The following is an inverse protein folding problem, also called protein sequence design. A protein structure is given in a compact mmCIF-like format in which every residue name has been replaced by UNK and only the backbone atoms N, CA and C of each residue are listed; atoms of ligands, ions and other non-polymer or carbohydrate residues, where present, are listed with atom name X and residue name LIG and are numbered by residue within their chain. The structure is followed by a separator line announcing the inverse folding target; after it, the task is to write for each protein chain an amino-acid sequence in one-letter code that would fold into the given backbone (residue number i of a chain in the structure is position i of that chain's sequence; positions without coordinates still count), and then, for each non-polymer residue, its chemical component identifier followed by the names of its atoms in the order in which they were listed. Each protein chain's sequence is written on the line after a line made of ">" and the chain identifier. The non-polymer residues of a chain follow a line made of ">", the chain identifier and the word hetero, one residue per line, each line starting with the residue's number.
data_IF_243136352286
#
_entry.id   IF_243136352286
#
_cell.length_a   1.000
_cell.length_b   1.000
_cell.length_c   1.000
_cell.angle_alpha   90.00
_cell.angle_beta   90.00
_cell.angle_gamma   90.00
#
_symmetry.space_group_name_H-M   'P 1'
#
loop_
_entity.id
_entity.type
_entity.pdbx_description
1 polymer ?
#
# COMPACT_ATOMS: atom_id res chain seq x y z
N UNK A 1 25.01 -0.61 8.54
CA UNK A 1 25.15 -1.56 9.62
C UNK A 1 24.40 -2.71 8.44
N UNK A 2 24.72 -3.76 8.93
CA UNK A 2 24.22 -5.37 8.43
C UNK A 2 22.95 -5.63 8.18
N UNK A 3 23.07 -5.79 7.02
CA UNK A 3 21.64 -6.22 6.30
C UNK A 3 22.38 -8.08 6.48
N UNK A 4 21.58 -8.84 6.78
CA UNK A 4 21.66 -10.26 7.17
C UNK A 4 20.35 -10.53 6.10
N UNK A 5 20.27 -11.79 5.65
CA UNK A 5 19.30 -12.09 4.41
C UNK A 5 18.39 -13.06 4.89
N UNK A 6 17.22 -12.92 4.52
CA UNK A 6 16.16 -14.41 4.17
C UNK A 6 15.15 -13.96 5.09
N UNK A 7 14.31 -13.18 5.13
CA UNK A 7 12.84 -13.11 5.31
C UNK A 7 12.08 -11.84 4.89
N UNK A 8 11.55 -12.52 3.57
CA UNK A 8 10.85 -11.08 3.29
C UNK A 8 9.36 -11.14 4.10
N UNK A 9 9.56 -10.17 4.78
CA UNK A 9 8.91 -9.58 5.86
C UNK A 9 8.90 -7.85 5.34
N UNK A 10 7.34 -7.65 5.63
CA UNK A 10 7.44 -5.99 5.50
C UNK A 10 8.37 -5.10 6.07
N UNK A 11 8.82 -4.37 5.75
CA UNK A 11 10.05 -3.34 6.51
C UNK A 11 9.00 -2.07 6.76
N UNK A 12 9.30 -1.64 8.21
CA UNK A 12 8.08 -0.47 8.44
C UNK A 12 9.08 0.50 8.99
N UNK A 13 9.03 1.86 7.76
CA UNK A 13 9.38 3.33 8.19
C UNK A 13 9.95 3.30 9.10
N UNK A 14 10.44 3.32 10.55
CA UNK A 14 9.69 3.85 11.47
C UNK A 14 9.98 5.48 12.42
N UNK A 15 10.93 5.84 11.33
CA UNK A 15 11.17 7.32 10.88
C UNK A 15 9.82 8.15 10.80
N UNK A 16 9.10 7.58 9.16
CA UNK A 16 8.05 8.19 8.48
C UNK A 16 6.77 7.85 9.69
N UNK A 17 6.84 6.58 10.21
CA UNK A 17 6.13 5.75 11.11
C UNK A 17 5.91 7.02 12.21
N UNK A 18 6.68 7.34 12.71
CA UNK A 18 6.60 8.61 13.86
C UNK A 18 6.11 9.89 13.37
N UNK A 19 6.51 9.77 12.14
CA UNK A 19 5.55 11.16 11.88
C UNK A 19 4.31 11.03 11.55
N UNK A 20 3.82 10.09 11.28
CA UNK A 20 2.32 9.42 11.17
C UNK A 20 1.79 9.78 12.72
N UNK A 21 2.40 9.53 13.52
CA UNK A 21 1.95 9.35 15.00
C UNK A 21 1.90 10.50 15.67
N UNK A 22 2.77 11.44 14.88
CA UNK A 22 2.67 12.94 15.24
C UNK A 22 1.31 13.53 14.96
N UNK A 23 1.18 13.73 14.06
CA UNK A 23 0.49 14.35 12.77
C UNK A 23 -1.15 14.00 13.59
N UNK A 24 -1.07 12.26 13.41
CA UNK A 24 -2.76 11.69 14.03
C UNK A 24 -2.86 12.36 15.28
N UNK A 25 -2.19 13.19 16.59
CA UNK A 25 -2.14 13.92 18.00
C UNK A 25 -2.34 15.20 17.49
N UNK A 26 -2.27 16.02 16.26
CA UNK A 26 -1.35 17.25 16.73
C UNK A 26 -2.75 17.88 15.93
N UNK A 27 -2.71 17.39 14.53
CA UNK A 27 -3.46 17.68 13.21
C UNK A 27 -3.93 16.38 12.30
N UNK A 28 -4.55 15.71 13.04
CA UNK A 28 -5.07 14.74 12.19
C UNK A 28 -6.01 14.86 10.97
N UNK A 29 -5.51 14.79 10.00
CA UNK A 29 -6.43 15.07 8.67
C UNK A 29 -6.49 13.63 7.41
N UNK A 30 -6.46 13.89 6.72
CA UNK A 30 -6.79 12.67 5.36
C UNK A 30 -5.55 12.32 4.96
N UNK A 31 -5.47 11.19 4.73
CA UNK A 31 -4.36 10.51 3.77
C UNK A 31 -3.97 9.77 3.07
N UNK A 32 -3.54 9.85 1.98
CA UNK A 32 -3.70 9.15 0.51
C UNK A 32 -2.39 8.03 0.96
N UNK A 33 -2.36 6.71 0.57
CA UNK A 33 -1.38 6.11 0.72
C UNK A 33 -1.34 5.39 -0.83
N UNK A 34 -0.13 5.39 -1.32
CA UNK A 34 0.08 5.28 -3.21
C UNK A 34 0.84 3.92 -2.80
N UNK A 35 0.64 2.68 -3.00
CA UNK A 35 0.98 1.48 -3.04
C UNK A 35 1.55 1.06 -4.37
N UNK A 36 2.70 1.05 -4.35
CA UNK A 36 3.85 0.36 -6.03
C UNK A 36 4.22 -1.25 -6.07
N UNK A 37 2.98 -2.34 -6.46
CA UNK A 37 3.48 -3.63 -6.17
C UNK A 37 4.70 -3.76 -7.31
N UNK A 38 5.45 -4.78 -7.00
CA UNK A 38 5.44 -6.14 -8.18
C UNK A 38 5.44 -7.22 -7.54
N UNK A 39 4.54 -7.95 -8.31
CA UNK A 39 3.66 -9.33 -8.22
C UNK A 39 4.79 -10.33 -7.94
N UNK A 40 4.71 -11.18 -7.73
CA UNK A 40 5.86 -12.50 -7.84
C UNK A 40 4.52 -13.52 -9.25
N UNK A 41 5.49 -14.66 -9.57
CA UNK A 41 4.59 -15.29 -10.40
C UNK A 41 3.46 -15.85 -9.92
N UNK A 42 3.23 -16.69 -8.84
CA UNK A 42 2.44 -17.38 -8.19
C UNK A 42 1.18 -16.21 -7.89
N UNK A 43 1.13 -14.68 -8.13
CA UNK A 43 -0.41 -13.58 -8.04
C UNK A 43 -0.71 -14.26 -9.42
N UNK A 44 -0.44 -14.73 -10.53
CA UNK A 44 -1.15 -14.82 -11.86
C UNK A 44 -2.02 -13.78 -12.22
N UNK A 45 -1.28 -12.19 -11.93
CA UNK A 45 -1.92 -11.33 -11.55
C UNK A 45 -2.28 -10.65 -13.20
N UNK A 46 -3.10 -10.45 -13.53
CA UNK A 46 -4.70 -9.88 -12.64
C UNK A 46 -5.30 -10.61 -12.43
N UNK A 47 -5.46 -11.93 -12.81
CA UNK A 47 -6.48 -13.07 -12.33
C UNK A 47 -6.24 -14.28 -11.99
N UNK A 48 -5.16 -14.33 -11.11
CA UNK A 48 -4.72 -15.11 -10.18
C UNK A 48 -5.55 -15.35 -9.05
N UNK A 49 -6.05 -16.62 -8.28
CA UNK A 49 -7.09 -16.73 -7.00
C UNK A 49 -6.39 -15.96 -6.36
N UNK A 50 -5.17 -16.54 -5.63
CA UNK A 50 -4.44 -15.69 -4.42
C UNK A 50 -4.22 -14.27 -4.48
N UNK A 51 -4.31 -13.96 -5.52
CA UNK A 51 -4.46 -12.56 -5.73
C UNK A 51 -5.48 -11.39 -5.58
N UNK A 52 -6.54 -12.58 -6.18
CA UNK A 52 -8.00 -11.59 -5.44
C UNK A 52 -8.27 -12.40 -4.49
N UNK A 53 -8.31 -12.95 -3.51
CA UNK A 53 -7.87 -13.29 -2.53
C UNK A 53 -7.86 -12.42 -1.52
N UNK A 54 -5.91 -12.32 -1.55
CA UNK A 54 -5.36 -10.81 -1.05
C UNK A 54 -6.23 -9.68 -1.63
N UNK A 55 -6.55 -9.36 -2.19
CA UNK A 55 -7.58 -8.27 -2.64
C UNK A 55 -8.56 -8.32 -1.99
N UNK A 56 -9.68 -9.15 -2.08
CA UNK A 56 -10.94 -9.21 -0.91
C UNK A 56 -10.72 -9.30 0.61
N UNK A 57 -9.50 -9.72 1.21
CA UNK A 57 -8.99 -9.35 2.04
C UNK A 57 -8.14 -7.95 2.92
N UNK A 58 -7.49 -7.07 1.96
CA UNK A 58 -6.65 -6.30 1.46
C UNK A 58 -7.92 -5.00 1.93
N UNK A 59 -9.23 -5.21 1.01
CA UNK A 59 -10.25 -4.51 0.99
C UNK A 59 -10.79 -4.49 2.52
N UNK A 60 -11.51 -5.64 2.99
CA UNK A 60 -11.69 -5.56 4.35
C UNK A 60 -11.08 -4.49 5.60
N UNK A 61 -9.92 -4.54 5.50
CA UNK A 61 -9.02 -4.26 6.39
C UNK A 61 -8.89 -2.76 6.01
N UNK A 62 -8.34 -2.23 5.28
CA UNK A 62 -9.35 -1.02 4.20
C UNK A 62 -10.33 -0.18 4.87
N UNK A 63 -11.50 -0.96 4.79
CA UNK A 63 -12.83 -0.60 5.42
C UNK A 63 -12.72 -0.56 6.67
N UNK A 64 -12.38 -1.29 7.23
CA UNK A 64 -11.98 -1.54 9.04
C UNK A 64 -10.82 -0.17 9.81
N UNK A 65 -10.60 0.60 8.71
CA UNK A 65 -9.99 2.01 9.19
C UNK A 65 -10.29 3.06 8.09
N UNK A 66 -11.64 2.78 8.18
CA UNK A 66 -12.72 3.79 7.41
C UNK A 66 -12.25 4.22 6.21
N UNK A 67 -10.77 3.63 5.03
CA UNK A 67 -10.47 4.28 4.33
C UNK A 67 -11.51 3.35 3.02
N UNK A 68 -10.62 4.11 1.78
CA UNK A 68 -11.48 3.97 0.20
C UNK A 68 -10.31 3.69 -0.49
N UNK A 69 -10.72 2.62 -1.26
CA UNK A 69 -9.83 2.48 -2.44
C UNK A 69 -9.92 3.85 -3.57
N UNK A 70 -9.65 4.18 -4.20
CA UNK A 70 -9.78 5.36 -5.29
C UNK A 70 -9.54 4.48 -6.34
N UNK A 71 -8.34 4.30 -6.95
CA UNK A 71 -8.09 3.36 -8.22
C UNK A 71 -7.08 2.30 -8.31
N UNK A 72 -7.48 1.25 -8.86
CA UNK A 72 -6.33 -0.21 -8.99
C UNK A 72 -5.80 0.12 -10.32
N UNK A 73 -4.71 0.24 -10.74
CA UNK A 73 -4.05 0.39 -11.94
C UNK A 73 -3.01 -0.73 -12.49
N UNK A 74 -3.30 -1.53 -13.32
CA UNK A 74 -2.00 -2.17 -13.83
C UNK A 74 -1.19 -1.22 -14.93
N UNK A 75 0.35 -1.82 -14.29
CA UNK A 75 1.80 -1.10 -14.98
C UNK A 75 2.11 -1.28 -16.49
N UNK A 76 1.51 -0.75 -17.28
CA UNK A 76 1.86 -0.99 -18.76
C UNK A 76 2.94 -1.07 -19.15
N UNK A 77 3.99 0.03 -18.73
CA UNK A 77 5.20 -0.08 -18.85
C UNK A 77 5.85 1.04 -18.45
N UNK A 78 7.13 1.50 -18.54
CA UNK A 78 7.79 2.19 -18.02
C UNK A 78 8.72 3.29 -19.22
N UNK A 79 8.57 4.57 -19.42
CA UNK A 79 8.79 5.24 -20.80
C UNK A 79 10.12 5.75 -20.26
N UNK A 80 10.38 6.29 -19.20
CA UNK A 80 11.49 6.94 -18.27
C UNK A 80 11.66 6.43 -16.79
N UNK A 81 12.57 6.97 -16.76
CA UNK A 81 13.83 6.06 -15.13
C UNK A 81 15.18 7.00 -15.38
N UNK A 82 14.98 7.46 -14.36
CA UNK A 82 16.54 8.01 -13.61
C UNK A 82 17.03 7.31 -12.13
N UNK A 83 18.66 6.60 -12.34
CA UNK A 83 18.59 5.63 -11.49
C UNK A 83 18.26 4.16 -12.00
N UNK A 84 17.91 3.26 -10.66
CA UNK A 84 17.78 1.66 -11.13
C UNK A 84 16.57 1.79 -11.59
N UNK A 85 16.01 0.91 -12.68
CA UNK A 85 14.43 1.12 -13.25
C UNK A 85 13.95 -0.50 -12.66
N UNK A 86 12.82 -0.13 -11.90
CA UNK A 86 12.18 -1.14 -10.85
C UNK A 86 10.87 -1.43 -11.30
N UNK A 87 10.51 -2.41 -11.93
CA UNK A 87 10.00 -3.12 -12.68
C UNK A 87 8.16 -3.01 -11.38
N UNK A 88 7.00 -2.69 -12.04
CA UNK A 88 5.75 -2.77 -11.44
C UNK A 88 4.81 -3.11 -12.08
N UNK A 89 4.05 -4.11 -11.41
CA UNK A 89 2.78 -4.97 -11.59
C UNK A 89 1.43 -3.89 -11.51
N UNK A 90 1.43 -3.07 -10.49
CA UNK A 90 0.23 -1.88 -10.10
C UNK A 90 0.52 -1.20 -9.58
N UNK A 91 -0.26 -0.18 -9.43
CA UNK A 91 -0.62 1.00 -8.05
C UNK A 91 -1.66 1.02 -7.89
N UNK A 92 -1.70 0.84 -6.38
CA UNK A 92 -3.09 1.16 -5.74
C UNK A 92 -2.81 2.75 -4.76
N UNK A 93 -4.19 3.03 -4.71
CA UNK A 93 -4.70 4.02 -4.15
C UNK A 93 -5.47 4.36 -3.29
N UNK A 94 -4.91 4.49 -1.84
CA UNK A 94 -6.28 4.14 -0.29
C UNK A 94 -5.95 5.34 0.04
N UNK A 95 -6.99 5.67 -0.04
CA UNK A 95 -7.50 6.92 1.02
C UNK A 95 -8.34 6.89 2.47
N UNK A 96 -7.63 7.14 3.47
CA UNK A 96 -8.15 7.45 4.71
C UNK A 96 -8.29 8.57 5.21
N UNK A 97 -9.25 8.68 5.80
CA UNK A 97 -10.09 9.98 6.54
C UNK A 97 -9.55 10.63 7.29
N UNK A 98 -8.15 10.04 8.17
CA UNK A 98 -7.23 10.28 9.02
C UNK A 98 -6.14 9.43 9.17
N UNK A 99 -5.05 10.07 9.80
CA UNK A 99 -3.40 9.50 9.80
C UNK A 99 -3.84 7.87 11.01
N UNK A 100 -4.70 8.50 12.09
CA UNK A 100 -5.32 7.44 12.74
C UNK A 100 -6.34 6.46 12.31
N UNK A 101 -6.96 6.61 11.63
CA UNK A 101 -7.47 6.02 11.16
C UNK A 101 -6.71 4.84 10.50
N UNK A 102 -5.58 5.21 9.13
CA UNK A 102 -4.62 4.52 8.72
C UNK A 102 -4.02 3.67 9.83
N UNK A 103 -3.55 4.37 10.95
CA UNK A 103 -2.29 3.46 11.81
C UNK A 103 -3.21 2.61 12.97
N UNK A 104 -4.53 2.61 12.61
CA UNK A 104 -5.56 1.85 13.55
C UNK A 104 -5.71 0.11 12.29
N UNK A 105 -5.82 0.21 11.43
CA UNK A 105 -5.48 -1.52 10.45
C UNK A 105 -4.35 -2.24 11.43
N UNK A 106 -3.76 -1.41 12.08
CA UNK A 106 -2.88 -2.25 12.53
C UNK A 106 -3.30 -3.26 13.51
N UNK A 107 -4.40 -2.95 13.98
CA UNK A 107 -5.53 -3.89 14.81
C UNK A 107 -7.01 -4.39 14.14
N UNK A 108 -6.68 -4.73 12.92
CA UNK A 108 -7.78 -5.58 11.81
C UNK A 108 -7.70 -6.98 12.13
N UNK A 109 -8.85 -7.45 12.32
CA UNK A 109 -8.71 -8.73 13.11
C UNK A 109 -8.23 -9.70 11.54
N UNK A 110 -8.77 -9.06 10.32
CA UNK A 110 -7.69 -9.78 9.11
C UNK A 110 -6.08 -9.55 8.94
N UNK A 111 -5.83 -8.86 10.22
CA UNK A 111 -4.11 -8.80 9.26
C UNK A 111 -3.00 -9.92 9.11
N UNK A 112 -3.49 -10.75 10.04
CA UNK A 112 -2.33 -12.00 10.16
C UNK A 112 -2.20 -12.33 8.31
N UNK A 113 -3.58 -12.71 8.42
CA UNK A 113 -4.43 -13.47 6.90
C UNK A 113 -3.57 -12.47 6.18
N UNK A 114 -3.95 -11.18 6.18
CA UNK A 114 -3.80 -10.53 4.88
C UNK A 114 -2.19 -10.25 4.53
N UNK A 115 -1.07 -10.47 5.93
CA UNK A 115 0.55 -10.47 5.64
C UNK A 115 0.62 -11.84 4.93
N UNK A 116 0.21 -12.81 5.32
CA UNK A 116 0.08 -14.23 5.25
C UNK A 116 0.21 -14.25 4.05
N UNK A 117 -0.62 -13.97 2.99
CA UNK A 117 -0.79 -14.20 1.82
C UNK A 117 0.28 -13.24 0.72
N UNK A 118 0.41 -12.01 1.18
CA UNK A 118 0.96 -10.74 1.15
C UNK A 118 2.71 -11.07 0.79
N UNK A 119 3.22 -11.97 1.52
CA UNK A 119 4.14 -12.60 1.64
C UNK A 119 4.99 -13.37 0.65
N UNK A 120 3.70 -14.09 0.22
CA UNK A 120 3.88 -14.81 -1.15
C UNK A 120 3.20 -14.06 -2.46
N UNK A 121 2.78 -13.25 -2.42
CA UNK A 121 2.39 -12.67 -3.72
C UNK A 121 3.06 -11.80 -4.62
N UNK A 122 3.63 -10.75 -2.99
CA UNK A 122 4.45 -9.65 -3.03
C UNK A 122 6.18 -9.91 -3.42
N UNK A 123 6.50 -9.76 -4.67
CA UNK A 123 8.07 -9.60 -4.96
C UNK A 123 8.50 -8.17 -4.31
N UNK A 124 8.15 -6.79 -5.09
CA UNK A 124 8.53 -5.69 -4.49
C UNK A 124 7.64 -4.70 -3.94
N UNK A 125 7.61 -3.93 -2.81
CA UNK A 125 6.52 -3.08 -2.62
C UNK A 125 6.76 -1.89 -1.86
N UNK A 126 6.67 -0.30 -2.51
CA UNK A 126 7.07 0.61 -1.44
C UNK A 126 5.45 1.06 -1.59
N UNK A 127 5.38 2.39 -0.13
CA UNK A 127 3.99 2.39 -0.08
C UNK A 127 4.63 3.94 0.21
N UNK A 128 3.94 5.08 -0.79
CA UNK A 128 4.44 6.61 -0.31
C UNK A 128 2.75 6.99 0.76
N UNK A 129 3.15 7.41 1.95
CA UNK A 129 2.65 8.79 2.35
C UNK A 129 2.25 9.96 1.21
N UNK A 130 0.87 10.35 0.84
CA UNK A 130 0.79 11.41 0.65
C UNK A 130 -0.14 12.36 0.86
N UNK A 131 -0.33 13.61 0.67
CA UNK A 131 -1.81 14.11 1.50
C UNK A 131 -2.92 13.52 1.05
N UNK A 132 -3.51 13.41 1.88
CA UNK A 132 -5.13 12.89 1.27
C UNK A 132 -6.06 14.33 1.41
N UNK A 133 -5.48 15.18 1.90
CA UNK A 133 -6.37 16.48 1.15
C UNK A 133 -6.09 17.24 0.11
N UNK A 134 -5.34 16.36 -1.11
CA UNK A 134 -5.29 16.65 -2.53
C UNK A 134 -5.66 15.66 -3.63
N UNK A 135 -6.86 14.78 -3.29
CA UNK A 135 -6.86 13.75 -3.80
C UNK A 135 -6.70 13.91 -5.56
N UNK A 136 -5.92 12.91 -6.46
CA UNK A 136 -6.02 13.24 -7.90
C UNK A 136 -7.13 13.71 -8.76
N UNK A 137 -7.57 14.73 -8.69
CA UNK A 137 -8.53 15.20 -9.80
C UNK A 137 -8.32 15.63 -11.14
N UNK A 138 -9.01 15.16 -11.54
CA UNK A 138 -9.08 15.36 -13.45
C UNK A 138 -9.53 17.14 -13.67
N UNK A 139 -8.56 17.95 -13.73
CA UNK A 139 -8.87 19.43 -14.14
C UNK A 139 -10.42 19.40 -15.26
N UNK A 140 -11.40 19.57 -14.85
CA UNK A 140 -12.27 19.89 -15.89
C UNK A 140 -12.01 20.95 -17.34
N UNK A 141 -11.83 19.87 -18.40
CA UNK A 141 -11.43 20.40 -19.35
C UNK A 141 -12.52 21.57 -20.05
#
# INVERSE_FOLDING_TARGET
>A
MSVLTNNMSDIINISDRAIMEEIAKTDDHPVLMINQNLYTAKAEFPDGELYKEWRAINQKMIEYGDGEIIWSMPVQGQILYNGICQALSEILAYWYPSHQAFLSMKDAPYREENFAIRKEIIEYAIVHRCDGRNPPTLPKR
#
